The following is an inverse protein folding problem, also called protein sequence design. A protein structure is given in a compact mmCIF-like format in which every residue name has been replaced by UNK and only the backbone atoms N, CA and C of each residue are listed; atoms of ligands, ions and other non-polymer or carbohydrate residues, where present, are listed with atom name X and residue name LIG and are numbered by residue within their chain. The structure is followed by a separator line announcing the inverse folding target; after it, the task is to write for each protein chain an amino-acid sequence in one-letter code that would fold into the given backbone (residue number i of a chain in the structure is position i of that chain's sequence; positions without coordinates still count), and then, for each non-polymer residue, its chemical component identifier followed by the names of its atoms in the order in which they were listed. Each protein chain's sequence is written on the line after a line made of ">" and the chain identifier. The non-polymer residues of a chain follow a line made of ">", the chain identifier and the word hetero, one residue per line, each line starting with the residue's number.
data_IF_541178145500
#
_entry.id   IF_541178145500
#
_cell.length_a   1.000
_cell.length_b   1.000
_cell.length_c   1.000
_cell.angle_alpha   90.00
_cell.angle_beta   90.00
_cell.angle_gamma   90.00
#
_symmetry.space_group_name_H-M   'P 1'
#
loop_
_entity.id
_entity.type
_entity.pdbx_description
1 polymer ?
#
# COMPACT_ATOMS: atom_id res chain seq x y z
N UNK A 1 -9.05 -5.51 -26.84
CA UNK A 1 -9.35 -4.22 -27.36
C UNK A 1 -8.16 -4.03 -28.87
N UNK A 2 -8.40 -3.69 -29.77
CA UNK A 2 -7.07 -2.88 -30.49
C UNK A 2 -6.95 -1.47 -30.00
N UNK A 3 -6.12 -1.43 -29.90
CA UNK A 3 -5.32 0.16 -29.74
C UNK A 3 -5.52 0.77 -31.21
N UNK A 4 -6.34 2.03 -31.47
CA UNK A 4 -6.53 2.38 -32.37
C UNK A 4 -4.85 2.82 -32.76
N UNK A 5 -4.48 2.18 -33.57
CA UNK A 5 -2.64 2.48 -33.90
C UNK A 5 -3.00 3.75 -34.39
N UNK A 6 -3.33 3.89 -34.81
CA UNK A 6 -3.69 5.89 -35.63
C UNK A 6 -4.15 6.80 -34.62
N UNK A 7 -4.42 6.42 -33.27
CA UNK A 7 -4.80 7.47 -32.12
C UNK A 7 -3.35 7.89 -31.62
N UNK A 8 -2.69 6.37 -31.50
CA UNK A 8 -1.54 6.35 -30.62
C UNK A 8 -0.49 7.19 -31.46
N UNK A 9 -0.45 7.11 -32.53
CA UNK A 9 0.60 7.42 -33.42
C UNK A 9 0.01 9.56 -33.34
N UNK A 10 -0.90 9.46 -33.42
CA UNK A 10 -1.35 10.45 -33.23
C UNK A 10 -1.11 11.74 -31.76
N UNK A 11 -0.92 10.92 -30.57
CA UNK A 11 -1.30 10.99 -29.56
C UNK A 11 0.26 11.61 -28.80
N UNK A 12 0.83 10.59 -29.76
CA UNK A 12 2.65 10.22 -29.24
C UNK A 12 2.70 10.68 -27.48
N UNK A 13 1.85 9.73 -26.95
CA UNK A 13 1.87 9.81 -24.92
C UNK A 13 2.16 10.90 -24.81
N UNK A 14 1.47 11.87 -25.65
CA UNK A 14 2.04 13.61 -24.88
C UNK A 14 0.54 13.91 -24.69
N UNK A 15 -0.63 13.65 -25.55
CA UNK A 15 -1.91 14.30 -25.54
C UNK A 15 -3.02 13.62 -24.59
N UNK A 16 -2.72 12.40 -24.23
CA UNK A 16 -3.53 11.20 -23.50
C UNK A 16 -5.03 11.30 -24.74
N UNK A 17 -4.98 11.48 -25.58
CA UNK A 17 -6.23 10.95 -26.21
C UNK A 17 -7.04 9.95 -26.23
N UNK A 18 -6.47 8.90 -25.49
CA UNK A 18 -7.35 7.71 -25.12
C UNK A 18 -7.92 7.59 -24.06
N UNK A 19 -8.04 8.85 -23.16
CA UNK A 19 -8.77 9.02 -22.26
C UNK A 19 -8.48 8.17 -21.04
N UNK A 20 -7.04 7.56 -20.45
CA UNK A 20 -6.34 7.04 -20.00
C UNK A 20 -6.37 7.75 -18.83
N UNK A 21 -5.25 7.31 -17.40
CA UNK A 21 -5.14 7.86 -16.47
C UNK A 21 -3.25 8.73 -16.71
N UNK A 22 -2.95 7.10 -17.49
CA UNK A 22 -1.47 7.53 -17.71
C UNK A 22 -1.59 6.75 -18.96
N UNK A 23 -0.05 7.08 -19.85
CA UNK A 23 -0.14 6.40 -21.38
C UNK A 23 0.74 5.06 -20.68
N UNK A 24 0.04 3.66 -21.35
CA UNK A 24 0.78 2.35 -21.15
C UNK A 24 1.65 2.43 -22.26
N UNK A 25 1.92 2.39 -23.11
CA UNK A 25 3.08 2.49 -24.07
C UNK A 25 4.24 3.29 -23.62
N UNK A 26 4.03 4.40 -23.23
CA UNK A 26 5.27 4.72 -22.63
C UNK A 26 5.84 4.50 -21.28
N UNK A 27 5.28 3.93 -20.42
CA UNK A 27 5.31 3.52 -19.66
C UNK A 27 6.25 2.19 -19.56
N UNK A 28 5.66 1.52 -20.43
CA UNK A 28 5.98 0.12 -20.60
C UNK A 28 7.46 0.45 -21.55
N UNK A 29 7.51 1.40 -22.55
CA UNK A 29 9.25 1.72 -22.74
C UNK A 29 9.91 1.83 -21.80
N UNK A 30 9.60 2.93 -20.89
CA UNK A 30 10.74 3.64 -19.64
C UNK A 30 10.71 2.19 -18.84
N UNK A 31 9.39 1.30 -18.39
CA UNK A 31 10.23 0.21 -17.66
C UNK A 31 11.04 -0.91 -18.52
N UNK A 32 10.53 -0.98 -19.74
CA UNK A 32 12.11 -1.61 -20.67
C UNK A 32 13.39 -0.92 -20.55
N UNK A 33 13.42 0.46 -20.47
CA UNK A 33 14.86 0.94 -20.61
C UNK A 33 15.36 0.80 -19.28
N UNK A 34 14.46 0.94 -18.16
CA UNK A 34 14.82 0.61 -16.64
C UNK A 34 16.11 -0.59 -16.52
N UNK A 35 15.05 -1.77 -16.83
CA UNK A 35 14.95 -3.25 -17.08
C UNK A 35 16.42 -3.56 -17.83
N UNK A 36 16.39 -2.74 -19.23
CA UNK A 36 18.03 -2.98 -20.31
C UNK A 36 18.76 -2.68 -19.13
N UNK A 37 19.11 -1.87 -18.62
CA UNK A 37 20.07 -0.82 -17.85
C UNK A 37 20.54 -1.84 -16.76
N UNK A 38 19.72 -2.80 -16.43
CA UNK A 38 20.13 -3.82 -15.18
C UNK A 38 20.19 -5.23 -15.46
N UNK A 39 19.84 -5.29 -16.98
CA UNK A 39 20.48 -6.82 -17.59
C UNK A 39 21.62 -7.26 -17.59
N UNK A 40 22.51 -6.58 -17.30
CA UNK A 40 23.97 -7.25 -17.34
C UNK A 40 24.35 -7.49 -16.11
N UNK A 41 24.06 -7.38 -14.99
CA UNK A 41 24.27 -7.49 -13.57
C UNK A 41 23.46 -8.65 -13.09
N UNK A 42 24.62 -9.14 -12.05
CA UNK A 42 23.52 -9.95 -11.27
C UNK A 42 24.03 -9.60 -9.45
N UNK A 43 24.01 -8.28 -9.54
CA UNK A 43 24.49 -7.34 -8.55
C UNK A 43 23.74 -5.93 -8.88
N UNK A 44 23.26 -5.52 -7.55
CA UNK A 44 22.73 -4.02 -7.75
C UNK A 44 22.96 -3.30 -6.21
N UNK A 45 23.67 -1.99 -6.69
CA UNK A 45 23.95 -1.24 -5.29
C UNK A 45 22.93 -0.06 -5.59
N UNK A 46 22.12 0.45 -4.39
CA UNK A 46 21.40 1.23 -4.51
C UNK A 46 20.75 2.14 -3.26
N UNK A 47 19.94 2.70 -3.33
CA UNK A 47 19.51 3.12 -1.79
C UNK A 47 18.06 2.88 -1.84
N UNK A 48 17.32 1.88 -0.98
CA UNK A 48 16.18 1.94 -0.38
C UNK A 48 15.26 2.60 0.27
N UNK A 49 14.31 2.72 -0.26
CA UNK A 49 13.26 3.74 0.91
C UNK A 49 12.45 2.60 2.01
N UNK A 50 13.30 1.94 2.76
CA UNK A 50 12.71 0.74 3.50
C UNK A 50 11.95 -0.23 2.44
N UNK A 51 11.71 -0.70 1.62
CA UNK A 51 10.23 -0.97 0.55
C UNK A 51 10.82 -2.63 1.15
N UNK A 52 9.64 -3.42 1.36
CA UNK A 52 10.21 -5.01 2.05
C UNK A 52 8.63 -5.52 0.78
N UNK A 53 8.61 -6.42 0.50
CA UNK A 53 7.40 -7.04 -0.39
C UNK A 53 7.36 -8.42 0.87
N UNK A 54 6.25 -8.16 1.33
CA UNK A 54 5.76 -9.97 1.54
C UNK A 54 4.61 -10.61 0.89
N UNK A 55 5.25 -11.56 -0.55
CA UNK A 55 4.12 -12.82 -1.14
C UNK A 55 2.64 -13.37 -0.01
N UNK A 56 1.75 -13.43 -0.83
CA UNK A 56 0.56 -14.24 -0.16
C UNK A 56 1.07 -15.67 -0.71
N UNK A 57 1.42 -16.07 -2.05
CA UNK A 57 1.28 -17.16 -3.19
C UNK A 57 2.23 -18.24 -2.11
N UNK A 58 2.06 -19.85 -2.02
CA UNK A 58 2.48 -20.74 -1.29
C UNK A 58 2.46 -20.56 0.28
N UNK A 59 1.99 -19.69 0.97
CA UNK A 59 1.20 -19.51 2.39
C UNK A 59 1.37 -21.16 3.00
N UNK A 60 1.75 -21.43 4.25
CA UNK A 60 2.98 -20.96 4.74
C UNK A 60 4.32 -20.49 4.52
N UNK A 61 4.43 -20.81 3.19
CA UNK A 61 6.29 -21.05 2.44
C UNK A 61 5.85 -19.67 1.03
N UNK A 62 6.04 -18.49 1.79
CA UNK A 62 6.60 -17.31 0.91
C UNK A 62 7.73 -17.03 0.60
N UNK A 63 7.09 -15.73 -0.73
CA UNK A 63 8.63 -15.11 -1.18
C UNK A 63 8.36 -13.75 -0.68
N UNK A 64 9.43 -13.36 0.08
CA UNK A 64 9.75 -12.14 1.19
C UNK A 64 10.96 -11.64 0.61
N UNK A 65 11.36 -9.95 0.39
CA UNK A 65 12.38 -9.73 -0.31
C UNK A 65 12.50 -8.17 -0.16
N UNK A 66 13.35 -7.61 0.23
CA UNK A 66 13.62 -6.12 0.17
C UNK A 66 13.60 -5.18 -1.63
N UNK A 67 13.37 -4.56 -1.55
CA UNK A 67 13.11 -4.00 -2.56
C UNK A 67 13.93 -2.20 -2.95
N UNK A 68 14.81 -2.22 -3.73
CA UNK A 68 15.89 -1.31 -4.35
C UNK A 68 15.54 -0.59 -5.68
N UNK A 69 16.11 0.80 -5.61
CA UNK A 69 16.04 1.53 -7.59
C UNK A 69 17.96 1.06 -7.41
N UNK A 70 18.15 1.38 -8.74
CA UNK A 70 19.62 1.62 -8.71
C UNK A 70 20.22 2.69 -8.84
N UNK A 71 19.02 3.80 -8.17
CA UNK A 71 19.57 5.08 -7.75
C UNK A 71 20.15 5.30 -6.45
N UNK A 72 20.82 6.17 -5.94
CA UNK A 72 21.64 6.29 -4.79
C UNK A 72 20.92 8.01 -4.21
N UNK A 73 20.61 8.02 -3.39
CA UNK A 73 20.32 9.35 -2.97
C UNK A 73 19.39 8.71 -1.60
N UNK A 74 18.01 10.01 -1.95
CA UNK A 74 16.83 10.14 -1.01
C UNK A 74 15.74 9.56 -1.64
N UNK A 75 15.17 8.12 -1.53
CA UNK A 75 14.12 7.48 -2.25
C UNK A 75 13.28 7.41 -1.77
N UNK A 76 12.89 8.02 -0.79
CA UNK A 76 11.42 7.61 0.47
C UNK A 76 10.44 8.00 0.07
N UNK A 77 10.51 8.71 -1.54
CA UNK A 77 9.07 8.97 -1.74
C UNK A 77 8.89 7.89 -3.04
N UNK A 78 9.50 6.66 -3.13
CA UNK A 78 9.28 5.44 -4.08
C UNK A 78 8.29 4.70 -3.65
N UNK A 79 8.21 4.65 -2.23
CA UNK A 79 7.49 3.70 -1.21
C UNK A 79 6.70 4.84 0.36
N UNK A 80 6.15 5.77 0.05
CA UNK A 80 5.57 6.22 1.17
C UNK A 80 4.40 7.04 0.41
N UNK A 81 3.05 6.37 0.67
CA UNK A 81 2.02 6.49 -0.28
C UNK A 81 0.93 7.86 0.64
N UNK A 82 1.46 8.27 1.39
CA UNK A 82 1.15 9.25 2.04
C UNK A 82 1.60 10.71 1.62
N UNK A 83 2.44 10.51 0.79
CA UNK A 83 3.11 11.62 0.23
C UNK A 83 2.22 11.86 -1.81
N UNK A 84 2.25 10.76 -1.82
CA UNK A 84 1.70 10.63 -3.37
C UNK A 84 0.13 11.55 -3.93
N UNK A 85 -0.41 11.78 -2.95
CA UNK A 85 -1.77 12.21 -3.15
C UNK A 85 -1.58 13.38 -4.34
N UNK A 86 -0.23 13.78 -4.53
CA UNK A 86 -0.28 15.36 -5.51
C UNK A 86 0.93 14.92 -6.49
N UNK A 87 1.12 13.47 -6.86
CA UNK A 87 1.91 13.07 -7.79
C UNK A 87 0.93 13.00 -9.30
N UNK A 88 1.25 12.60 -10.21
CA UNK A 88 0.84 12.20 -11.19
C UNK A 88 1.18 10.66 -11.48
N UNK A 89 0.03 9.62 -11.46
CA UNK A 89 0.18 8.49 -11.61
C UNK A 89 1.26 7.96 -12.47
N UNK A 90 1.50 8.34 -13.52
CA UNK A 90 2.39 7.95 -14.32
C UNK A 90 3.77 8.02 -13.74
N UNK A 91 3.98 9.15 -12.88
CA UNK A 91 5.23 9.18 -11.90
C UNK A 91 5.12 8.45 -10.68
N UNK A 92 4.13 7.84 -10.41
CA UNK A 92 3.78 6.71 -9.09
C UNK A 92 4.58 5.33 -9.33
N UNK A 93 3.59 5.18 -11.02
CA UNK A 93 4.02 3.90 -11.44
C UNK A 93 5.53 3.76 -12.16
N UNK A 94 5.93 5.23 -12.30
CA UNK A 94 7.42 4.79 -12.74
C UNK A 94 8.08 4.23 -11.78
N UNK A 95 8.13 5.28 -10.39
CA UNK A 95 8.85 5.12 -9.18
C UNK A 95 8.66 3.63 -8.56
N UNK A 96 7.61 3.13 -8.62
CA UNK A 96 7.26 1.42 -8.38
C UNK A 96 7.69 0.39 -9.23
N UNK A 97 7.88 0.82 -10.46
CA UNK A 97 8.53 -0.26 -11.28
C UNK A 97 9.71 0.16 -11.32
N UNK A 98 10.43 0.66 -10.77
CA UNK A 98 12.20 1.24 -11.13
C UNK A 98 12.78 0.13 -9.37
N UNK A 99 11.93 0.00 -8.65
CA UNK A 99 12.22 -0.77 -7.55
C UNK A 99 12.37 -2.12 -7.54
N UNK A 100 13.36 -2.86 -7.77
CA UNK A 100 13.92 -4.25 -7.94
C UNK A 100 13.69 -5.15 -7.08
N UNK A 101 13.27 -6.06 -6.85
CA UNK A 101 12.67 -7.12 -5.75
C UNK A 101 13.85 -8.30 -5.83
N UNK A 102 14.13 -8.05 -4.86
CA UNK A 102 15.12 -9.65 -4.51
C UNK A 102 14.24 -10.32 -3.75
N UNK A 103 13.72 -11.82 -4.14
CA UNK A 103 12.76 -12.35 -3.23
C UNK A 103 13.39 -13.94 -3.23
N UNK A 104 13.76 -14.26 -1.63
CA UNK A 104 13.49 -15.44 -1.05
C UNK A 104 12.56 -16.34 -0.88
N UNK A 105 12.20 -17.37 -0.38
CA UNK A 105 11.59 -18.31 -0.04
C UNK A 105 11.66 -18.52 1.29
N UNK A 106 10.35 -18.19 2.27
CA UNK A 106 10.45 -18.61 3.68
C UNK A 106 9.67 -18.98 4.58
N UNK A 107 9.87 -19.59 5.22
CA UNK A 107 8.47 -19.76 6.27
C UNK A 107 7.59 -18.63 6.76
N UNK A 108 6.77 -18.51 6.72
CA UNK A 108 6.58 -17.19 8.08
C UNK A 108 6.68 -17.45 9.20
N UNK A 109 6.96 -17.94 10.18
CA UNK A 109 7.74 -18.13 11.45
C UNK A 109 9.34 -18.39 11.58
N UNK A 110 9.76 -18.36 10.33
CA UNK A 110 11.07 -18.02 10.47
C UNK A 110 12.04 -16.93 10.53
N UNK A 111 11.55 -16.10 11.51
CA UNK A 111 11.82 -14.49 11.64
C UNK A 111 13.30 -14.29 12.16
N UNK A 112 13.99 -15.64 12.33
CA UNK A 112 15.41 -15.50 13.00
C UNK A 112 16.69 -15.76 12.54
N UNK A 113 15.84 -16.19 11.00
CA UNK A 113 17.10 -16.49 9.80
C UNK A 113 17.74 -15.08 9.63
N UNK A 114 19.06 -14.80 9.08
CA UNK A 114 19.91 -14.46 8.95
C UNK A 114 19.37 -13.29 7.72
N UNK A 115 18.25 -13.70 6.89
CA UNK A 115 18.00 -12.77 5.91
C UNK A 115 16.62 -12.61 6.29
N UNK A 116 16.35 -13.04 7.63
CA UNK A 116 14.99 -12.64 8.24
C UNK A 116 15.04 -11.11 8.92
N UNK A 117 17.03 -11.46 9.79
CA UNK A 117 17.24 -9.99 10.78
C UNK A 117 17.75 -8.92 9.46
N UNK A 118 18.19 -8.92 8.13
CA UNK A 118 18.65 -8.14 7.00
C UNK A 118 17.71 -7.29 6.87
N UNK A 119 16.40 -8.08 7.15
CA UNK A 119 15.39 -7.05 6.56
C UNK A 119 14.28 -6.58 7.94
N UNK A 120 14.65 -6.89 8.40
CA UNK A 120 14.15 -6.41 10.00
C UNK A 120 15.05 -5.21 10.03
N UNK A 121 15.91 -5.04 10.02
CA UNK A 121 17.34 -4.08 10.18
C UNK A 121 17.42 -3.09 9.09
N UNK A 122 16.92 -3.76 7.99
CA UNK A 122 16.40 -2.44 7.00
C UNK A 122 15.13 -2.10 7.32
N UNK A 123 13.97 -2.61 7.51
CA UNK A 123 12.87 -1.79 8.28
C UNK A 123 13.16 -0.93 9.15
N UNK A 124 13.44 -1.14 9.95
CA UNK A 124 13.74 -0.58 11.50
C UNK A 124 14.67 1.08 11.28
N UNK A 125 15.14 0.80 10.03
CA UNK A 125 15.59 2.16 9.57
C UNK A 125 14.44 2.86 8.77
N UNK A 126 14.00 3.84 9.32
CA UNK A 126 13.05 4.67 8.80
C UNK A 126 13.32 5.70 7.65
N UNK A 127 14.64 5.79 7.00
CA UNK A 127 15.15 6.30 6.59
C UNK A 127 15.76 5.64 5.25
N UNK A 128 15.89 6.24 3.89
CA UNK A 128 16.75 5.27 3.14
C UNK A 128 17.77 5.02 3.44
N UNK A 129 18.10 3.73 2.93
CA UNK A 129 18.97 2.93 3.55
C UNK A 129 20.09 2.32 2.40
N UNK A 130 21.50 2.81 2.13
CA UNK A 130 22.14 1.80 1.12
C UNK A 130 22.12 0.55 1.03
N UNK A 131 21.90 -0.40 0.07
CA UNK A 131 21.61 -2.09 -0.21
C UNK A 131 22.57 -2.54 -0.83
N UNK A 132 23.36 -3.21 -1.06
CA UNK A 132 24.09 -4.18 -1.72
C UNK A 132 22.99 -5.89 -2.20
N UNK A 133 22.59 -6.02 -2.91
CA UNK A 133 21.62 -7.12 -3.10
C UNK A 133 22.93 -7.85 -4.40
N UNK A 134 22.59 -9.38 -3.98
CA UNK A 134 23.47 -10.32 -5.28
C UNK A 134 22.11 -11.15 -5.06
N UNK A 135 22.35 -11.44 -6.51
CA UNK A 135 21.03 -12.31 -7.46
C UNK A 135 21.66 -13.62 -7.69
N UNK A 136 20.74 -14.75 -7.71
CA UNK A 136 21.34 -15.98 -8.75
C UNK A 136 21.13 -15.70 -10.28
N UNK A 137 20.25 -14.83 -10.52
CA UNK A 137 20.18 -14.27 -12.22
C UNK A 137 20.11 -13.13 -12.29
N UNK A 138 20.24 -11.94 -13.33
CA UNK A 138 19.63 -11.34 -13.63
C UNK A 138 18.16 -10.28 -13.47
N UNK A 139 18.03 -9.67 -12.40
CA UNK A 139 16.45 -9.10 -12.72
C UNK A 139 15.76 -9.25 -13.51
N UNK A 140 14.63 -9.60 -14.08
CA UNK A 140 13.85 -9.42 -15.27
C UNK A 140 12.27 -9.49 -14.87
N UNK A 141 11.54 -9.12 -15.95
CA UNK A 141 10.37 -8.70 -16.15
C UNK A 141 9.63 -7.99 -15.09
N UNK A 142 8.37 -7.29 -15.15
CA UNK A 142 7.47 -6.91 -13.89
C UNK A 142 6.42 -7.36 -13.50
N UNK A 143 5.55 -6.92 -12.91
CA UNK A 143 3.97 -7.49 -12.53
C UNK A 143 3.36 -6.23 -12.48
N UNK A 144 2.61 -6.17 -13.64
CA UNK A 144 1.34 -5.84 -13.39
C UNK A 144 0.18 -6.61 -12.58
N UNK A 145 -0.77 -6.30 -11.77
CA UNK A 145 -1.79 -7.03 -11.01
C UNK A 145 -2.98 -5.98 -11.12
N UNK A 146 -4.24 -6.71 -11.03
CA UNK A 146 -5.26 -6.04 -11.08
C UNK A 146 -5.28 -5.67 -9.28
N UNK A 147 -4.62 -6.50 -8.44
CA UNK A 147 -5.06 -6.47 -7.33
C UNK A 147 -3.79 -5.72 -6.24
N UNK A 148 -2.81 -5.58 -7.08
CA UNK A 148 -1.18 -5.23 -6.04
C UNK A 148 -0.53 -4.23 -7.15
N UNK A 149 -0.12 -3.00 -6.44
CA UNK A 149 0.98 -2.19 -7.05
C UNK A 149 2.03 -2.51 -7.97
N UNK A 150 2.18 -1.69 -8.90
CA UNK A 150 2.76 -2.28 -9.72
C UNK A 150 4.32 -3.07 -8.94
N UNK A 151 5.00 -4.10 -9.33
CA UNK A 151 6.42 -4.41 -8.90
C UNK A 151 7.48 -4.58 -10.19
N UNK A 152 8.62 -3.83 -9.92
CA UNK A 152 9.44 -3.74 -10.88
C UNK A 152 10.02 -5.16 -10.92
N UNK A 153 11.54 -5.04 -11.66
CA UNK A 153 12.33 -6.65 -11.88
C UNK A 153 12.25 -7.01 -10.82
N UNK A 154 12.32 -8.74 -11.15
CA UNK A 154 12.64 -9.46 -9.84
C UNK A 154 13.55 -10.25 -10.49
N UNK A 155 14.18 -11.37 -9.08
CA UNK A 155 15.25 -12.20 -9.29
C UNK A 155 15.76 -13.00 -7.91
N UNK A 156 15.92 -14.24 -7.82
CA UNK A 156 15.90 -15.03 -6.69
C UNK A 156 17.58 -14.15 -5.95
N UNK A 157 17.02 -13.64 -4.38
CA UNK A 157 18.10 -13.26 -3.64
C UNK A 157 19.12 -14.38 -2.80
N UNK A 158 20.28 -14.20 -3.58
CA UNK A 158 21.23 -14.71 -3.05
C UNK A 158 21.96 -14.14 -1.60
N UNK A 159 22.30 -12.63 -1.76
CA UNK A 159 22.83 -12.03 -0.35
C UNK A 159 22.22 -10.88 -0.58
N UNK A 160 21.94 -10.09 1.09
CA UNK A 160 22.01 -9.32 1.02
C UNK A 160 22.24 -8.22 2.06
N UNK A 161 22.77 -6.93 1.93
CA UNK A 161 24.03 -6.28 2.79
C UNK A 161 23.49 -5.26 2.91
N UNK A 162 23.63 -4.74 4.17
CA UNK A 162 22.79 -3.14 4.58
C UNK A 162 24.12 -2.45 4.55
N UNK A 163 24.52 -1.44 3.83
CA UNK A 163 25.71 -0.45 3.35
C UNK A 163 25.53 0.67 4.78
N UNK A 164 25.63 0.65 5.86
CA UNK A 164 25.65 1.92 6.59
C UNK A 164 24.18 1.95 7.80
N UNK A 165 24.52 2.45 8.73
CA UNK A 165 23.87 2.34 9.90
C UNK A 165 22.89 3.79 9.85
N UNK A 166 21.83 4.11 9.69
CA UNK A 166 20.90 4.88 9.82
C UNK A 166 20.26 5.00 11.44
N UNK A 167 20.29 5.88 12.09
CA UNK A 167 19.36 5.98 13.06
C UNK A 167 17.84 5.64 12.74
N UNK A 168 17.42 4.57 13.61
CA UNK A 168 16.26 3.96 14.04
C UNK A 168 15.33 4.87 14.65
N UNK A 169 14.05 4.95 14.62
CA UNK A 169 13.32 5.74 15.57
C UNK A 169 13.12 5.14 16.97
N UNK A 170 13.24 5.73 17.89
CA UNK A 170 13.47 5.09 19.64
C UNK A 170 12.49 3.85 19.92
N UNK A 171 10.95 4.95 19.41
CA UNK A 171 10.04 4.42 19.50
C UNK A 171 9.44 2.85 19.18
N UNK A 172 9.92 2.76 17.84
CA UNK A 172 9.81 1.64 16.99
C UNK A 172 10.91 0.69 17.30
N UNK A 173 12.20 0.93 18.33
CA UNK A 173 12.67 -0.21 18.58
C UNK A 173 12.16 -0.63 19.85
N UNK A 174 11.94 0.32 20.60
CA UNK A 174 10.89 -0.23 21.87
C UNK A 174 9.90 -1.37 21.04
N UNK A 175 9.32 -0.92 20.65
CA UNK A 175 8.21 -1.97 20.45
C UNK A 175 8.90 -3.11 19.02
N UNK A 176 9.92 -3.64 18.58
CA UNK A 176 10.00 -3.94 18.18
C UNK A 176 10.85 -5.26 18.89
N UNK A 177 11.54 -4.18 20.52
CA UNK A 177 12.23 -5.18 21.37
C UNK A 177 11.16 -5.67 22.01
N UNK A 178 10.26 -4.89 22.20
CA UNK A 178 9.34 -5.87 23.52
C UNK A 178 8.43 -6.94 22.80
N UNK A 179 8.74 -7.59 23.58
CA UNK A 179 8.09 -9.29 22.98
C UNK A 179 7.09 -9.93 24.14
N UNK A 180 6.14 -8.95 24.44
CA UNK A 180 5.11 -9.28 25.14
C UNK A 180 3.65 -8.82 24.82
N UNK A 181 4.08 -7.29 24.58
CA UNK A 181 3.16 -6.41 23.61
C UNK A 181 2.38 -7.35 22.42
N UNK A 182 0.85 -7.28 22.72
CA UNK A 182 -0.01 -7.51 21.30
C UNK A 182 0.39 -6.54 20.09
N UNK A 183 0.21 -7.27 19.17
CA UNK A 183 0.71 -6.22 17.58
C UNK A 183 -0.41 -5.48 17.59
N UNK A 184 -1.50 -5.88 17.56
CA UNK A 184 -2.59 -4.90 17.90
C UNK A 184 -2.13 -3.47 18.66
N UNK A 185 -1.99 -3.82 19.90
CA UNK A 185 -1.79 -3.11 21.12
C UNK A 185 -0.34 -2.28 19.68
N UNK A 186 0.91 -2.33 19.96
CA UNK A 186 1.99 -2.01 19.52
C UNK A 186 1.12 -1.32 17.79
N UNK A 187 0.52 -1.90 17.23
CA UNK A 187 -0.12 -0.88 15.87
C UNK A 187 -0.75 0.59 15.95
N UNK A 188 -1.49 0.21 17.48
CA UNK A 188 -1.80 1.60 18.18
C UNK A 188 -1.28 2.48 18.38
N UNK A 189 -0.21 2.14 19.24
CA UNK A 189 0.73 2.70 20.41
C UNK A 189 2.00 3.43 19.10
N UNK A 190 2.22 3.24 18.37
CA UNK A 190 2.80 3.49 17.39
C UNK A 190 2.21 4.65 16.42
N UNK A 191 1.02 4.35 15.74
CA UNK A 191 0.03 5.17 15.55
C UNK A 191 -0.32 6.55 16.51
N UNK A 192 -0.58 6.48 17.76
CA UNK A 192 -0.82 7.29 18.79
C UNK A 192 0.72 8.18 18.37
N UNK A 193 1.86 7.90 18.66
CA UNK A 193 3.49 8.51 18.67
C UNK A 193 3.83 9.04 17.15
N UNK A 194 2.39 9.45 16.46
CA UNK A 194 2.59 9.71 14.79
C UNK A 194 3.75 9.46 13.78
N UNK A 195 3.67 7.51 13.90
CA UNK A 195 4.60 7.10 13.27
C UNK A 195 3.32 6.68 11.73
N UNK A 196 4.03 7.29 10.69
CA UNK A 196 3.29 7.20 9.58
C UNK A 196 2.31 5.69 9.25
N UNK A 197 0.80 5.53 8.41
CA UNK A 197 0.48 4.32 8.56
C UNK A 197 1.19 3.45 7.98
N UNK A 198 1.68 3.70 6.47
CA UNK A 198 2.32 2.64 5.67
C UNK A 198 3.54 2.39 6.24
N UNK A 199 4.51 2.69 7.60
CA UNK A 199 5.27 2.22 8.14
C UNK A 199 4.87 1.49 9.15
N UNK A 200 3.93 1.54 9.84
CA UNK A 200 3.41 0.53 10.72
C UNK A 200 3.03 -0.74 10.03
N UNK A 201 2.60 -0.58 8.66
CA UNK A 201 2.46 -2.07 8.10
C UNK A 201 3.33 -2.78 7.18
N UNK A 202 4.69 -2.13 7.16
CA UNK A 202 5.66 -2.68 6.64
C UNK A 202 6.22 -3.31 7.95
N UNK A 203 6.39 -2.90 9.42
CA UNK A 203 6.64 -3.39 10.57
C UNK A 203 5.63 -4.45 10.79
N UNK A 204 4.54 -4.68 10.73
CA UNK A 204 3.64 -5.61 11.13
C UNK A 204 3.69 -6.79 9.57
N UNK A 205 3.91 -6.28 8.75
CA UNK A 205 4.51 -7.57 7.20
C UNK A 205 5.69 -8.35 7.46
N UNK A 206 6.61 -7.81 7.86
CA UNK A 206 7.79 -8.55 8.34
C UNK A 206 7.89 -9.30 9.90
N UNK A 207 6.76 -9.04 10.21
CA UNK A 207 6.70 -9.59 11.42
C UNK A 207 8.03 -9.10 12.79
N UNK A 208 7.84 -7.52 12.24
CA UNK A 208 8.69 -7.64 13.86
C UNK A 208 7.79 -6.70 14.88
N UNK A 209 6.19 -6.45 14.74
CA UNK A 209 5.48 -6.53 15.82
C UNK A 209 4.83 -7.54 16.38
N UNK A 210 4.48 -7.37 17.84
CA UNK A 210 3.59 -8.72 18.94
C UNK A 210 4.54 -9.76 19.25
N UNK A 211 4.25 -10.35 20.13
CA UNK A 211 4.40 -11.60 21.07
C UNK A 211 5.37 -12.32 20.46
N UNK A 212 6.41 -12.48 21.22
CA UNK A 212 7.65 -13.27 20.06
C UNK A 212 7.01 -14.74 19.76
N UNK A 213 6.31 -15.29 20.40
CA UNK A 213 5.95 -16.50 19.82
C UNK A 213 5.18 -16.50 18.62
N UNK A 214 4.55 -14.98 18.39
CA UNK A 214 2.95 -15.19 17.69
C UNK A 214 3.79 -14.38 16.29
N UNK A 215 4.98 -13.50 16.35
CA UNK A 215 5.29 -12.83 15.40
C UNK A 215 5.89 -13.75 13.46
N UNK A 216 5.87 -13.26 12.74
CA UNK A 216 5.36 -13.92 11.89
C UNK A 216 5.60 -13.47 10.62
N UNK A 217 5.82 -13.26 9.56
CA UNK A 217 5.66 -12.28 7.63
C UNK A 217 4.59 -12.63 7.86
N UNK A 218 3.82 -11.47 7.51
CA UNK A 218 2.13 -11.01 6.88
C UNK A 218 2.19 -10.98 5.86
N UNK A 219 1.88 -11.15 4.84
CA UNK A 219 1.72 -10.95 3.45
C UNK A 219 0.97 -9.41 3.24
N UNK A 220 1.89 -8.29 2.88
CA UNK A 220 1.59 -6.69 2.66
C UNK A 220 0.58 -6.43 2.50
N UNK A 221 -0.38 -7.24 1.68
CA UNK A 221 -1.90 -7.04 1.83
C UNK A 221 -2.93 -7.17 3.05
N UNK A 222 -2.36 -8.27 3.58
CA UNK A 222 -2.92 -8.51 5.12
C UNK A 222 -2.92 -7.62 5.82
N UNK A 223 -1.63 -7.12 6.06
CA UNK A 223 -0.98 -6.07 6.57
C UNK A 223 -1.71 -5.27 6.92
N UNK A 224 -1.37 -4.44 4.88
CA UNK A 224 -2.23 -2.96 5.44
C UNK A 224 -4.00 -2.88 5.98
N UNK A 225 -4.60 -4.06 5.62
CA UNK A 225 -6.30 -4.40 5.70
C UNK A 225 -6.07 -4.33 7.58
N UNK A 226 -5.29 -5.23 8.24
CA UNK A 226 -5.16 -5.12 9.48
C UNK A 226 -4.10 -4.03 10.58
N UNK A 227 -3.65 -3.28 9.83
CA UNK A 227 -3.27 -2.13 10.44
C UNK A 227 -4.38 -1.06 10.37
N UNK A 228 -5.23 -0.90 8.72
CA UNK A 228 -6.00 0.13 8.61
C UNK A 228 -6.83 -0.35 9.93
N UNK A 229 -7.54 -1.40 9.67
CA UNK A 229 -8.82 -2.11 11.11
C UNK A 229 -8.48 -2.05 12.32
N UNK A 230 -6.95 -2.04 12.69
CA UNK A 230 -7.08 -2.32 14.15
C UNK A 230 -6.64 -0.33 14.89
N UNK A 231 -6.12 0.18 13.84
CA UNK A 231 -6.18 1.62 13.73
C UNK A 231 -7.94 2.10 13.88
N UNK A 232 -8.78 2.12 12.69
CA UNK A 232 -9.92 2.28 12.46
C UNK A 232 -10.92 1.88 14.35
N UNK A 233 -10.58 0.67 14.56
CA UNK A 233 -10.97 0.18 15.34
C UNK A 233 -10.33 0.63 16.74
N UNK A 234 -9.90 1.22 17.10
CA UNK A 234 -9.38 1.74 18.49
C UNK A 234 -10.07 3.01 18.47
N UNK A 235 -9.65 4.06 17.50
CA UNK A 235 -10.51 5.66 16.92
C UNK A 235 -12.44 5.56 17.35
N UNK A 236 -12.69 4.64 16.59
CA UNK A 236 -13.90 4.59 16.61
C UNK A 236 -14.55 4.30 17.92
N UNK A 237 -13.70 2.94 18.72
CA UNK A 237 -14.49 2.41 20.26
C UNK A 237 -13.77 3.37 20.92
N UNK A 238 -13.08 3.79 21.36
CA UNK A 238 -12.19 4.14 22.49
C UNK A 238 -12.64 6.25 22.51
N UNK A 239 -12.55 6.72 21.46
CA UNK A 239 -12.82 7.72 21.15
C UNK A 239 -14.08 8.27 20.50
N UNK A 240 -14.59 8.32 18.84
CA UNK A 240 -15.65 8.86 18.44
C UNK A 240 -16.87 8.58 18.77
N UNK A 241 -17.25 6.79 19.34
CA UNK A 241 -19.03 7.04 19.63
C UNK A 241 -18.82 7.45 21.09
N UNK A 242 -17.72 8.46 21.41
CA UNK A 242 -18.66 9.14 22.68
C UNK A 242 -18.10 10.58 22.11
N UNK A 243 -18.15 11.19 21.32
CA UNK A 243 -17.55 12.51 21.15
C UNK A 243 -19.72 12.96 20.54
N UNK A 244 -19.96 14.50 20.52
CA UNK A 244 -21.09 14.76 20.34
C UNK A 244 -21.12 14.61 18.97
N UNK A 245 -22.58 14.96 18.65
CA UNK A 245 -22.57 14.61 17.12
C UNK A 245 -22.14 15.74 15.96
N UNK A 246 -22.29 15.81 15.01
CA UNK A 246 -22.22 16.97 14.05
C UNK A 246 -23.39 17.41 13.83
N UNK A 247 -23.22 19.16 13.78
CA UNK A 247 -24.23 20.15 13.74
C UNK A 247 -25.23 19.82 12.31
N UNK A 248 -24.67 19.74 11.21
CA UNK A 248 -24.70 19.69 10.13
C UNK A 248 -24.46 18.58 9.26
N UNK A 249 -24.99 18.30 7.99
CA UNK A 249 -24.13 17.16 6.91
C UNK A 249 -23.36 18.50 6.21
N UNK A 250 -21.84 17.26 6.18
CA UNK A 250 -20.43 17.87 5.60
C UNK A 250 -20.45 17.39 4.31
N UNK A 251 -19.83 17.50 3.16
CA UNK A 251 -19.67 16.90 1.73
C UNK A 251 -18.58 16.87 1.24
N UNK A 252 -17.63 16.32 1.22
CA UNK A 252 -16.27 16.33 0.62
C UNK A 252 -16.40 15.84 -0.73
N UNK A 253 -15.34 15.96 -1.77
CA UNK A 253 -15.69 16.07 -2.83
C UNK A 253 -14.10 15.76 -3.34
N UNK A 254 -13.41 14.69 -3.79
CA UNK A 254 -12.34 14.62 -4.53
C UNK A 254 -12.44 13.81 -5.88
N UNK A 255 -11.63 14.76 -6.80
CA UNK A 255 -11.47 13.48 -8.26
C UNK A 255 -10.17 13.49 -8.30
N UNK A 256 -9.49 11.92 -8.75
CA UNK A 256 -8.22 11.72 -8.51
C UNK A 256 -7.95 10.45 -9.44
N UNK A 257 -7.22 10.90 -9.97
CA UNK A 257 -6.46 9.78 -11.59
C UNK A 257 -8.10 8.81 -12.18
N UNK A 258 -8.73 9.20 -12.19
CA UNK A 258 -10.42 8.65 -12.72
C UNK A 258 -11.18 8.08 -11.97
N UNK A 259 -11.01 8.94 -10.53
CA UNK A 259 -11.59 7.73 -9.34
C UNK A 259 -12.33 9.48 -9.04
N UNK A 260 -13.82 9.11 -8.54
CA UNK A 260 -14.79 10.58 -8.01
C UNK A 260 -14.47 9.74 -6.56
N UNK A 261 -14.27 10.92 -5.23
CA UNK A 261 -14.68 10.16 -3.78
C UNK A 261 -15.17 11.21 -3.31
N UNK A 262 -16.39 10.34 -2.98
CA UNK A 262 -17.59 11.62 -2.08
C UNK A 262 -17.66 10.93 -1.06
N UNK A 263 -17.38 12.25 0.44
CA UNK A 263 -17.72 11.52 1.62
C UNK A 263 -18.99 12.59 1.88
N UNK A 264 -19.84 11.85 2.76
CA UNK A 264 -21.27 12.39 3.07
C UNK A 264 -21.13 12.05 4.72
N UNK A 265 -20.88 13.09 5.80
CA UNK A 265 -21.19 12.70 6.52
C UNK A 265 -22.81 13.23 7.38
N UNK A 266 -22.91 12.69 8.06
CA UNK A 266 -24.67 12.99 7.99
C UNK A 266 -24.91 13.12 10.27
N UNK A 267 -25.76 14.15 10.27
CA UNK A 267 -26.23 13.68 12.24
C UNK A 267 -26.40 13.09 12.92
N UNK A 268 -25.45 11.77 13.59
CA UNK A 268 -25.79 10.75 13.68
C UNK A 268 -25.13 9.93 14.70
N UNK A 269 -25.67 8.76 15.39
CA UNK A 269 -24.38 8.26 15.61
C UNK A 269 -23.49 7.32 15.14
N UNK A 270 -22.39 6.86 14.89
CA UNK A 270 -21.44 6.32 14.36
C UNK A 270 -22.29 5.33 13.87
N UNK A 271 -22.34 5.32 11.97
CA UNK A 271 -22.28 3.89 11.24
C UNK A 271 -21.15 4.58 10.42
N UNK A 272 -20.75 3.68 9.22
CA UNK A 272 -20.07 4.00 8.46
C UNK A 272 -20.42 3.00 6.93
N UNK A 273 -20.50 3.40 6.08
CA UNK A 273 -21.21 2.86 4.34
C UNK A 273 -19.76 2.76 3.54
N UNK A 274 -19.28 1.94 3.50
CA UNK A 274 -18.29 2.59 1.62
C UNK A 274 -19.22 1.08 1.00
N UNK A 275 -19.15 2.31 -0.39
CA UNK A 275 -19.21 1.93 -1.54
C UNK A 275 -18.83 2.10 -2.96
N UNK A 276 -18.56 0.99 -3.72
CA UNK A 276 -17.81 1.50 -5.45
C UNK A 276 -18.74 1.10 -6.20
N UNK A 277 -18.73 2.28 -7.45
CA UNK A 277 -19.82 2.22 -8.31
C UNK A 277 -18.39 1.78 -9.45
N UNK A 278 -18.40 0.68 -10.13
CA UNK A 278 -17.38 0.20 -11.28
C UNK A 278 -18.17 0.66 -12.65
N UNK A 279 -18.38 1.96 -13.18
CA UNK A 279 -18.63 1.97 -14.60
C UNK A 279 -18.38 1.53 -15.87
N UNK A 280 -19.06 1.05 -16.98
CA UNK A 280 -19.21 0.35 -17.90
C UNK A 280 -17.17 0.89 -18.79
N UNK A 281 -16.61 -0.01 -18.95
CA UNK A 281 -15.34 0.18 -19.48
C UNK A 281 -14.37 0.27 -18.49
N UNK A 282 -14.45 0.25 -17.11
CA UNK A 282 -13.45 0.01 -16.16
C UNK A 282 -12.83 -1.21 -15.96
N UNK A 283 -12.22 -1.53 -14.95
CA UNK A 283 -10.65 -2.74 -14.88
C UNK A 283 -11.97 -3.58 -14.79
N UNK A 284 -12.88 -3.44 -13.82
CA UNK A 284 -13.92 -5.07 -13.11
C UNK A 284 -15.34 -4.88 -13.63
N UNK A 285 -15.52 -3.68 -14.35
CA UNK A 285 -16.74 -3.60 -15.09
C UNK A 285 -16.50 -3.51 -16.64
N UNK A 286 -15.79 -4.02 -17.14
CA UNK A 286 -14.97 -3.91 -18.81
C UNK A 286 -16.01 -4.60 -19.71
N UNK A 287 -16.65 -5.69 -19.39
CA UNK A 287 -18.01 -6.17 -20.53
C UNK A 287 -19.01 -6.08 -19.66
N UNK A 288 -19.34 -4.95 -18.73
CA UNK A 288 -21.16 -4.47 -18.69
C UNK A 288 -21.12 -3.15 -19.17
N UNK A 289 -22.80 -3.04 -19.40
CA UNK A 289 -23.69 -2.23 -20.08
C UNK A 289 -23.82 -0.97 -19.02
N UNK A 290 -24.26 -1.46 -17.44
CA UNK A 290 -24.40 -0.93 -16.75
C UNK A 290 -23.62 -0.54 -15.44
N UNK A 291 -23.61 0.63 -14.81
CA UNK A 291 -22.80 0.57 -13.31
C UNK A 291 -23.35 -0.48 -12.55
N UNK A 292 -21.77 -0.88 -12.34
CA UNK A 292 -22.10 -1.95 -10.43
C UNK A 292 -22.10 -1.55 -9.43
N UNK A 293 -22.56 -1.72 -8.52
CA UNK A 293 -22.50 -1.03 -7.44
C UNK A 293 -22.26 -2.28 -6.59
N UNK A 294 -21.64 -2.04 -5.49
CA UNK A 294 -20.99 -2.95 -4.57
C UNK A 294 -20.41 -2.25 -3.65
N UNK A 295 -21.21 -2.60 -2.05
CA UNK A 295 -21.23 -1.85 -1.18
C UNK A 295 -21.43 -2.52 0.32
N UNK A 296 -20.99 -1.93 1.58
CA UNK A 296 -20.67 -3.21 2.68
C UNK A 296 -20.11 -2.26 3.86
N UNK A 297 -21.27 -2.03 5.11
CA UNK A 297 -21.53 -1.15 6.50
C UNK A 297 -21.33 -2.18 7.16
N UNK A 298 -21.20 -0.72 8.51
CA UNK A 298 -21.26 -1.37 10.07
C UNK A 298 -22.20 -0.45 10.66
N UNK A 299 -22.88 -0.67 11.78
CA UNK A 299 -24.02 -0.06 12.43
C UNK A 299 -23.44 0.23 13.69
N UNK A 300 -23.85 1.14 14.37
CA UNK A 300 -23.06 1.55 15.46
C UNK A 300 -23.07 0.93 16.83
N UNK A 301 -23.63 -0.28 17.04
CA UNK A 301 -23.88 -1.56 18.41
C UNK A 301 -23.56 -2.77 17.65
N UNK A 302 -22.91 -3.02 16.05
CA UNK A 302 -22.49 -4.28 15.76
C UNK A 302 -21.10 -3.71 15.50
N UNK A 303 -19.92 -4.72 16.23
CA UNK A 303 -18.91 -4.43 16.49
C UNK A 303 -18.59 -5.90 15.27
N UNK A 304 -18.67 -5.15 14.12
CA UNK A 304 -17.76 -6.61 12.59
C UNK A 304 -16.67 -7.39 12.95
N UNK A 305 -17.54 -8.87 13.00
CA UNK A 305 -16.71 -9.58 13.60
C UNK A 305 -16.27 -10.43 11.69
N UNK A 306 -16.72 -9.94 11.15
CA UNK A 306 -16.39 -10.44 10.10
C UNK A 306 -15.61 -9.52 8.78
N UNK A 307 -14.83 -9.86 8.03
CA UNK A 307 -13.98 -9.19 6.44
C UNK A 307 -15.29 -8.77 5.95
N UNK A 308 -14.69 -7.33 5.66
CA UNK A 308 -15.58 -6.29 4.74
C UNK A 308 -15.61 -6.99 3.34
N UNK A 309 -16.70 -7.25 2.68
CA UNK A 309 -17.08 -8.08 1.79
C UNK A 309 -16.43 -7.89 0.33
N UNK A 310 -16.10 -6.22 0.21
CA UNK A 310 -15.67 -5.34 -0.70
C UNK A 310 -14.17 -5.06 -0.88
N UNK A 311 -13.22 -5.90 0.40
CA UNK A 311 -11.93 -5.42 0.48
C UNK A 311 -11.03 -4.55 1.38
N UNK A 312 -9.78 -4.55 1.45
CA UNK A 312 -9.43 -3.55 1.90
C UNK A 312 -9.67 -1.93 1.37
N UNK A 313 -10.10 -1.70 0.55
CA UNK A 313 -10.61 -0.20 0.28
C UNK A 313 -11.42 -0.01 1.68
N UNK A 314 -12.76 -0.96 1.94
CA UNK A 314 -12.89 -0.28 2.78
C UNK A 314 -13.01 0.09 4.67
N UNK A 315 -11.50 -0.44 4.74
CA UNK A 315 -10.69 -0.15 5.71
C UNK A 315 -10.30 1.30 5.90
N UNK A 316 -9.35 0.98 4.71
CA UNK A 316 -8.33 1.95 4.14
C UNK A 316 -9.90 3.56 4.69
N UNK A 317 -10.74 3.76 3.74
CA UNK A 317 -11.68 4.23 3.86
C UNK A 317 -12.15 4.82 5.08
N UNK A 318 -12.54 4.12 5.94
CA UNK A 318 -12.96 3.82 7.54
C UNK A 318 -11.85 4.70 8.18
N UNK A 319 -10.50 4.33 8.03
CA UNK A 319 -9.60 5.00 8.55
C UNK A 319 -9.59 6.39 8.29
N UNK A 320 -9.26 6.67 6.91
CA UNK A 320 -9.93 8.25 6.92
C UNK A 320 -10.79 8.81 7.24
N UNK A 321 -11.83 8.37 7.23
CA UNK A 321 -12.91 8.99 8.32
C UNK A 321 -12.82 9.24 9.49
N UNK A 322 -12.27 8.12 10.20
CA UNK A 322 -12.44 7.96 12.01
C UNK A 322 -11.05 8.69 12.28
N UNK A 323 -10.24 9.13 11.30
CA UNK A 323 -9.24 10.12 11.88
C UNK A 323 -9.65 11.44 11.68
N UNK A 324 -10.78 11.79 10.44
CA UNK A 324 -11.16 13.29 10.29
C UNK A 324 -11.88 13.49 11.55
N UNK A 325 -13.03 12.61 11.67
CA UNK A 325 -14.22 12.47 13.20
C UNK A 325 -13.12 12.99 14.24
N UNK A 326 -11.80 11.93 14.47
CA UNK A 326 -11.12 11.98 15.50
C UNK A 326 -10.62 13.73 15.88
N UNK A 327 -10.22 14.15 14.97
CA UNK A 327 -9.50 15.65 14.78
C UNK A 327 -10.61 16.44 15.21
N UNK A 328 -11.82 16.47 14.49
CA UNK A 328 -12.78 17.09 14.81
C UNK A 328 -13.39 17.17 16.31
N UNK A 329 -13.22 15.84 16.87
CA UNK A 329 -13.68 15.66 18.16
C UNK A 329 -15.16 15.65 18.27
N UNK A 330 -15.71 14.90 17.06
CA UNK A 330 -17.17 14.48 16.73
C UNK A 330 -17.45 13.06 16.26
N UNK A 331 -18.70 12.92 16.25
CA UNK A 331 -19.44 11.28 15.57
C UNK A 331 -20.11 12.03 14.42
N UNK A 332 -20.44 11.21 13.49
CA UNK A 332 -21.22 11.34 12.51
C UNK A 332 -21.86 9.36 11.68
N UNK A 333 -22.66 9.83 11.18
CA UNK A 333 -22.77 8.42 9.92
C UNK A 333 -22.08 8.73 8.96
N UNK A 334 -21.40 8.27 8.18
CA UNK A 334 -20.00 8.52 7.35
C UNK A 334 -21.19 7.62 5.93
N UNK A 335 -21.42 8.03 4.74
CA UNK A 335 -21.47 7.49 3.82
C UNK A 335 -19.90 8.16 2.98
N UNK A 336 -19.39 7.16 2.61
CA UNK A 336 -18.05 6.90 1.58
C UNK A 336 -18.65 6.34 0.16
N UNK A 337 -18.75 7.17 -0.99
CA UNK A 337 -18.37 6.43 -2.24
C UNK A 337 -17.27 6.95 -3.54
N UNK A 338 -16.98 5.65 -3.95
CA UNK A 338 -16.20 6.16 -4.84
C UNK A 338 -16.54 5.26 -6.29
N UNK A 339 -16.21 6.17 -7.18
CA UNK A 339 -16.96 6.03 -8.56
C UNK A 339 -15.64 5.64 -9.11
N UNK A 340 -15.51 4.15 -10.07
CA UNK A 340 -14.47 4.44 -10.97
C UNK A 340 -14.86 4.22 -12.50
N UNK A 341 -14.01 5.40 -12.57
CA UNK A 341 -13.92 5.88 -14.75
C UNK A 341 -13.28 4.43 -15.26
N UNK A 342 -13.34 4.21 -16.61
CA UNK A 342 -12.80 3.82 -17.26
C UNK A 342 -11.61 4.78 -17.64
N UNK A 343 -10.64 3.68 -17.73
CA UNK A 343 -8.92 4.30 -17.97
C UNK A 343 -8.44 4.66 -16.70
N UNK A 344 -8.82 4.23 -15.31
CA UNK A 344 -7.91 3.45 -14.15
C UNK A 344 -7.76 1.91 -14.45
N UNK A 345 -6.90 1.66 -14.42
CA UNK A 345 -6.50 0.21 -14.13
C UNK A 345 -5.31 -0.49 -13.61
N UNK A 346 -4.73 0.13 -12.77
CA UNK A 346 -3.93 -0.44 -12.11
C UNK A 346 -3.96 0.22 -10.60
N UNK A 347 -3.65 -0.58 -9.55
CA UNK A 347 -4.13 -0.21 -8.27
C UNK A 347 -2.42 0.38 -7.84
N UNK A 348 -3.14 1.77 -7.32
CA UNK A 348 -1.75 2.64 -6.84
C UNK A 348 -0.70 1.83 -5.26
N UNK A 349 -1.56 1.45 -4.85
CA UNK A 349 -1.51 1.20 -3.36
C UNK A 349 -1.48 2.67 -2.48
N UNK A 350 -2.24 2.71 -2.47
CA UNK A 350 -3.23 4.22 -1.19
C UNK A 350 -4.54 3.11 -0.63
#
# INVERSE_FOLDING_TARGET
>A
MSFSTQLCILCRGGRNLCGKAYCPVITRIRTLNIIANLKKSNELFGTSPPAVFVGRMGYPDIYVGPMAPTDCGDTSIYDFPEQWSSLKIDKIIEMRLSLVLGRTKIGVTDIDSRIAQAIHELVLNAKPTDIEMVFEKPPKGFIFSEYEPPIGPRAPLVNLRIVGSTSSNRIVDRFYSDTDAKASTAVVELYRYGIPVSYIQKLLSVGALGRKRSRRFVPTRWSITAVDDAISRYLVEKRIKYYREIDRIQIFVRSIHRNLFISLLIPGKWCFEWMEAWFPRSTWNMFGSEVAIEGDYELFTANRDTYASIGGCYYAARLATAEYLEKIGRQAIAVVLREIYPGFDIPIGD
#
